data_IF_894182979232
#
_entry.id   IF_894182979232
#
_cell.length_a   1.000
_cell.length_b   1.000
_cell.length_c   1.000
_cell.angle_alpha   90.00
_cell.angle_beta   90.00
_cell.angle_gamma   90.00
#
_symmetry.space_group_name_H-M   'P 1'
#
loop_
_entity.id
_entity.type
_entity.pdbx_description
1 polymer ?
#
# COMPACT_ATOMS: atom_id res chain seq x y z
N UNK A 1 13.26 20.70 -8.43
CA UNK A 1 12.65 19.16 -9.07
C UNK A 1 12.63 17.75 -7.68
N UNK A 2 13.91 17.47 -7.88
CA UNK A 2 13.59 16.47 -7.13
C UNK A 2 13.31 16.52 -5.24
N UNK A 3 13.63 17.57 -4.87
CA UNK A 3 12.73 18.32 -3.57
C UNK A 3 11.70 18.15 -3.40
N UNK A 4 10.99 18.37 -4.40
CA UNK A 4 9.40 18.45 -4.33
C UNK A 4 8.72 17.35 -4.36
N UNK A 5 9.71 15.66 -4.85
CA UNK A 5 9.18 15.00 -4.73
C UNK A 5 9.64 14.20 -3.12
N UNK A 6 9.89 15.20 -2.48
CA UNK A 6 10.86 14.77 -1.22
C UNK A 6 12.04 14.17 -0.99
N UNK A 7 12.74 14.26 -2.11
CA UNK A 7 14.41 13.80 -2.21
C UNK A 7 15.20 15.05 -2.20
N UNK A 8 16.08 14.50 -1.06
CA UNK A 8 17.37 15.71 -1.26
C UNK A 8 18.26 15.21 -1.49
N UNK A 9 19.12 15.40 -2.38
CA UNK A 9 20.34 14.55 -3.32
C UNK A 9 21.58 14.69 -2.42
N UNK A 10 22.21 14.45 -2.35
CA UNK A 10 23.89 14.64 -2.17
C UNK A 10 24.55 15.20 -3.22
N UNK A 11 25.47 16.13 -2.77
CA UNK A 11 26.63 16.51 -4.14
C UNK A 11 26.84 15.76 -4.76
N UNK A 12 27.45 14.72 -4.70
CA UNK A 12 27.95 13.54 -5.48
C UNK A 12 26.43 12.96 -6.21
N UNK A 13 25.42 12.54 -5.88
CA UNK A 13 24.48 12.78 -6.31
C UNK A 13 23.85 13.34 -7.51
N UNK A 14 23.93 14.56 -7.33
CA UNK A 14 23.86 15.78 -7.94
C UNK A 14 24.54 15.71 -9.10
N UNK A 15 26.10 15.59 -9.15
CA UNK A 15 27.21 15.71 -9.98
C UNK A 15 27.16 14.22 -11.24
N UNK A 16 26.56 12.94 -10.09
CA UNK A 16 26.27 12.34 -10.74
C UNK A 16 24.55 12.36 -12.02
N UNK A 17 23.84 12.48 -11.52
CA UNK A 17 23.00 12.95 -12.41
C UNK A 17 23.24 13.77 -13.54
N UNK A 18 23.91 14.83 -13.39
CA UNK A 18 24.40 16.02 -14.49
C UNK A 18 25.40 15.24 -15.37
N UNK A 19 26.38 14.55 -14.97
CA UNK A 19 26.76 13.46 -15.93
C UNK A 19 26.12 12.45 -16.79
N UNK A 20 24.81 12.21 -16.39
CA UNK A 20 23.89 11.02 -17.36
C UNK A 20 23.30 12.04 -18.01
N UNK A 21 23.15 13.34 -17.66
CA UNK A 21 22.34 13.85 -18.51
C UNK A 21 22.98 14.68 -19.86
N UNK A 22 22.67 14.74 -20.79
CA UNK A 22 22.84 15.26 -22.13
C UNK A 22 22.20 16.95 -21.98
N UNK A 23 23.28 17.79 -21.18
CA UNK A 23 22.69 19.32 -21.66
C UNK A 23 22.79 20.09 -22.91
N UNK A 24 21.79 20.63 -23.78
CA UNK A 24 21.67 21.07 -25.11
C UNK A 24 22.72 22.09 -24.76
N UNK A 25 23.01 22.95 -25.74
CA UNK A 25 23.79 24.02 -25.87
C UNK A 25 22.94 25.40 -25.34
N UNK A 26 21.72 25.17 -24.60
CA UNK A 26 20.93 26.54 -24.04
C UNK A 26 21.10 25.98 -22.78
N UNK A 27 21.58 25.00 -22.13
CA UNK A 27 21.76 24.53 -20.89
C UNK A 27 20.48 23.97 -20.23
N UNK A 28 19.42 23.44 -20.86
CA UNK A 28 18.53 22.70 -20.67
C UNK A 28 18.86 21.16 -21.27
N UNK A 29 17.89 20.67 -20.52
CA UNK A 29 17.83 18.91 -20.57
C UNK A 29 16.34 18.56 -20.86
N UNK A 30 16.31 17.45 -21.82
CA UNK A 30 15.18 16.72 -22.15
C UNK A 30 14.44 16.81 -20.68
N UNK A 31 13.29 16.71 -20.61
CA UNK A 31 12.00 15.86 -19.58
C UNK A 31 12.55 14.86 -19.11
N UNK A 32 12.38 14.04 -20.74
CA UNK A 32 12.71 12.17 -20.34
C UNK A 32 13.57 11.50 -19.78
N UNK A 33 14.96 12.18 -20.39
CA UNK A 33 15.77 11.91 -19.95
C UNK A 33 16.32 12.42 -18.55
N UNK A 34 16.00 13.31 -18.35
CA UNK A 34 15.94 13.88 -16.29
C UNK A 34 15.14 12.66 -15.75
N UNK A 35 13.57 12.50 -15.97
CA UNK A 35 13.28 11.57 -15.06
C UNK A 35 13.59 10.40 -15.54
N UNK A 36 14.53 9.98 -16.43
CA UNK A 36 14.52 8.62 -16.64
C UNK A 36 16.05 8.36 -15.90
N UNK A 37 17.19 9.40 -15.84
CA UNK A 37 18.03 9.18 -14.90
C UNK A 37 17.50 9.42 -13.55
N UNK A 38 17.20 10.05 -13.19
CA UNK A 38 16.24 10.29 -11.69
C UNK A 38 15.90 9.27 -11.37
N UNK A 39 14.56 8.66 -12.44
CA UNK A 39 14.36 7.37 -11.88
C UNK A 39 15.32 6.02 -11.09
N UNK A 40 16.36 5.95 -12.32
CA UNK A 40 17.37 4.89 -12.28
C UNK A 40 18.33 5.48 -10.76
N UNK A 41 18.87 6.80 -10.81
CA UNK A 41 19.94 7.21 -9.33
C UNK A 41 19.09 6.82 -8.11
N UNK A 42 18.10 7.14 -8.10
CA UNK A 42 16.54 7.64 -6.72
C UNK A 42 15.78 6.28 -7.18
N UNK A 43 15.92 5.24 -7.53
CA UNK A 43 15.27 4.31 -7.38
C UNK A 43 14.23 3.87 -5.89
N UNK A 44 15.62 3.39 -5.48
CA UNK A 44 14.77 3.35 -3.86
C UNK A 44 14.49 4.71 -3.08
N UNK A 45 14.76 5.41 -3.33
CA UNK A 45 13.88 6.61 -2.82
C UNK A 45 13.32 7.46 -3.20
N UNK A 46 12.79 6.77 -4.41
CA UNK A 46 11.47 7.15 -4.73
C UNK A 46 10.43 6.18 -4.85
N UNK A 47 10.77 4.63 -4.71
CA UNK A 47 10.07 3.92 -3.95
C UNK A 47 9.21 4.23 -2.51
N UNK A 48 10.13 4.82 -2.03
CA UNK A 48 9.71 5.00 -0.56
C UNK A 48 9.13 6.67 -0.56
N UNK A 49 9.68 7.63 -1.42
CA UNK A 49 8.43 8.27 -1.48
C UNK A 49 7.67 8.29 -2.36
N UNK A 50 7.47 7.68 -3.02
CA UNK A 50 5.99 6.87 -3.69
C UNK A 50 5.39 6.05 -2.72
N UNK A 51 5.67 5.93 -1.61
CA UNK A 51 4.61 5.31 -0.33
C UNK A 51 3.94 6.30 0.55
N UNK A 52 4.46 7.78 -0.31
CA UNK A 52 3.38 8.57 0.56
C UNK A 52 2.15 8.09 0.34
N UNK A 53 0.58 8.60 0.88
CA UNK A 53 -0.79 8.64 1.18
C UNK A 53 -1.14 8.48 -0.22
N UNK A 54 -0.92 9.10 -1.27
CA UNK A 54 -1.13 9.70 -2.79
C UNK A 54 -0.56 9.10 -4.60
N UNK A 55 0.18 8.30 -4.19
CA UNK A 55 1.04 7.80 -5.56
C UNK A 55 0.83 6.35 -5.71
N UNK A 56 -0.15 6.19 -6.69
CA UNK A 56 -0.76 5.42 -7.57
C UNK A 56 0.21 4.25 -8.00
N UNK A 57 -0.08 2.86 -7.27
CA UNK A 57 1.19 1.45 -7.54
C UNK A 57 1.49 1.63 -9.63
N UNK A 58 2.58 1.84 -9.41
CA UNK A 58 3.06 1.39 -10.84
C UNK A 58 4.33 0.41 -10.59
N UNK A 59 4.08 -0.76 -10.72
CA UNK A 59 5.16 -1.58 -10.72
C UNK A 59 4.77 -3.15 -10.18
N UNK A 60 3.81 -3.98 -10.68
CA UNK A 60 3.20 -5.26 -10.38
C UNK A 60 4.63 -6.17 -10.54
N UNK A 61 5.58 -6.12 -9.56
CA UNK A 61 6.27 -7.59 -9.31
C UNK A 61 6.69 -7.71 -7.83
N UNK A 62 6.63 -7.20 -6.74
CA UNK A 62 7.25 -7.70 -5.46
C UNK A 62 6.15 -8.26 -4.32
N UNK A 63 4.94 -8.81 -4.67
CA UNK A 63 3.99 -9.66 -3.71
C UNK A 63 4.75 -10.95 -3.12
N UNK A 64 6.02 -11.29 -3.42
CA UNK A 64 6.08 -12.40 -3.21
C UNK A 64 6.96 -12.60 -1.47
N UNK A 65 7.16 -11.35 -1.36
CA UNK A 65 8.60 -11.19 -0.10
C UNK A 65 8.04 -10.34 1.36
N UNK A 66 7.01 -10.10 1.47
CA UNK A 66 6.32 -9.67 2.42
C UNK A 66 6.20 -10.16 3.45
N UNK A 67 6.15 -11.26 3.63
CA UNK A 67 5.58 -12.19 4.50
C UNK A 67 7.06 -12.63 5.33
N UNK A 68 8.24 -12.21 5.23
CA UNK A 68 9.31 -12.69 6.00
C UNK A 68 10.15 -11.51 6.59
N UNK A 69 9.85 -10.08 6.38
CA UNK A 69 10.39 -8.84 7.30
C UNK A 69 9.55 -7.81 8.01
N UNK A 70 9.20 -8.35 9.35
CA UNK A 70 8.73 -8.20 10.61
C UNK A 70 9.29 -7.61 11.84
N UNK A 71 10.64 -8.29 11.56
CA UNK A 71 11.86 -8.01 12.30
C UNK A 71 12.88 -7.15 11.82
N UNK A 72 13.55 -6.23 12.60
CA UNK A 72 14.82 -5.33 11.80
C UNK A 72 13.98 -4.35 10.90
N UNK A 73 12.96 -2.98 11.09
CA UNK A 73 13.62 -1.56 10.75
C UNK A 73 12.77 -0.99 11.99
N UNK A 74 13.15 -1.38 13.01
CA UNK A 74 13.10 0.48 13.92
C UNK A 74 14.19 1.27 12.95
N UNK A 75 13.74 2.26 12.49
CA UNK A 75 13.96 4.00 12.26
C UNK A 75 13.50 3.93 11.36
N UNK A 76 12.57 4.61 10.69
CA UNK A 76 11.94 5.75 10.24
C UNK A 76 11.01 6.39 10.72
N UNK A 77 10.94 7.86 10.96
CA UNK A 77 10.02 8.50 11.26
C UNK A 77 8.44 8.56 11.49
N UNK A 78 8.20 8.02 12.99
CA UNK A 78 6.59 7.59 12.70
C UNK A 78 6.08 9.31 12.29
N UNK A 79 5.58 8.91 11.08
CA UNK A 79 4.23 10.08 10.39
C UNK A 79 3.35 9.84 11.40
N UNK A 80 2.83 11.09 12.14
CA UNK A 80 2.05 11.32 13.28
C UNK A 80 0.83 10.52 13.01
N UNK A 81 0.92 8.96 13.13
CA UNK A 81 -0.36 8.43 13.41
C UNK A 81 -0.71 9.02 14.95
N UNK A 82 -1.76 9.77 15.09
CA UNK A 82 -2.25 9.98 16.18
C UNK A 82 -2.54 8.88 16.94
N UNK A 83 -2.08 8.48 18.33
CA UNK A 83 -2.36 7.59 19.14
C UNK A 83 -4.00 7.13 19.30
N UNK A 84 -4.73 8.25 18.99
CA UNK A 84 -5.93 8.06 19.18
C UNK A 84 -6.53 7.28 18.22
N UNK A 85 -6.37 8.04 16.77
CA UNK A 85 -6.36 7.48 15.62
C UNK A 85 -6.27 5.94 15.52
N UNK A 86 -5.35 5.51 15.87
CA UNK A 86 -5.18 3.79 16.10
C UNK A 86 -5.55 3.32 17.12
N UNK A 87 -6.04 3.73 17.93
CA UNK A 87 -6.93 3.20 19.19
C UNK A 87 -8.28 3.09 18.45
N UNK A 88 -9.27 4.34 17.64
CA UNK A 88 -10.08 4.19 17.24
C UNK A 88 -10.26 2.82 16.06
N UNK A 89 -9.30 2.96 15.09
CA UNK A 89 -9.25 1.91 14.05
C UNK A 89 -9.41 0.81 14.65
N UNK A 90 -8.52 0.46 15.87
CA UNK A 90 -8.60 -0.71 16.26
C UNK A 90 -9.67 -1.26 16.85
N UNK A 91 -10.12 -0.06 17.57
CA UNK A 91 -12.01 -0.46 17.94
C UNK A 91 -13.00 -1.16 17.13
N UNK A 92 -13.07 -0.13 15.94
CA UNK A 92 -14.02 -0.22 14.88
C UNK A 92 -13.71 -1.70 14.56
N UNK A 93 -12.29 -2.16 13.79
CA UNK A 93 -12.26 -3.46 13.57
C UNK A 93 -12.36 -4.45 13.95
N UNK A 94 -12.52 -3.77 15.38
CA UNK A 94 -12.94 -5.33 16.49
C UNK A 94 -14.55 -5.65 16.84
N UNK A 95 -15.03 -4.26 16.26
CA UNK A 95 -16.50 -4.19 16.20
C UNK A 95 -17.05 -4.73 14.83
N UNK A 96 -16.44 -4.27 13.83
CA UNK A 96 -16.67 -4.91 12.39
C UNK A 96 -16.35 -6.88 12.58
N UNK A 97 -15.20 -7.33 13.09
CA UNK A 97 -14.99 -8.39 13.54
C UNK A 97 -16.21 -9.37 14.38
N UNK A 98 -16.78 -8.52 15.00
CA UNK A 98 -17.81 -9.24 15.85
C UNK A 98 -19.12 -9.14 15.49
N UNK A 99 -19.78 -8.38 14.15
CA UNK A 99 -20.53 -7.86 13.73
C UNK A 99 -20.63 -9.32 12.24
N UNK A 100 -19.39 -9.00 12.31
CA UNK A 100 -19.15 -10.43 10.75
C UNK A 100 -19.44 -11.45 11.55
N UNK A 101 -18.68 -11.95 12.52
CA UNK A 101 -19.04 -12.82 13.55
C UNK A 101 -20.48 -13.17 14.04
N UNK A 102 -21.48 -11.98 14.24
CA UNK A 102 -22.96 -12.37 14.24
C UNK A 102 -23.82 -12.76 13.21
N UNK A 103 -23.66 -12.31 11.81
CA UNK A 103 -23.80 -12.38 10.51
C UNK A 103 -23.25 -14.15 10.00
N UNK A 104 -22.02 -14.41 10.38
CA UNK A 104 -22.33 -15.70 9.78
C UNK A 104 -23.37 -16.95 10.88
N UNK A 105 -23.01 -16.39 11.92
CA UNK A 105 -23.90 -17.25 12.71
C UNK A 105 -25.62 -17.25 12.50
N UNK A 106 -25.91 -16.17 12.21
CA UNK A 106 -27.38 -16.14 11.46
C UNK A 106 -27.50 -16.84 10.23
N UNK A 107 -26.45 -16.88 9.90
CA UNK A 107 -26.48 -17.48 7.87
C UNK A 107 -26.55 -18.92 8.49
N UNK A 108 -25.71 -19.26 9.21
CA UNK A 108 -26.37 -20.44 9.25
C UNK A 108 -27.16 -21.20 9.89
N UNK A 109 -27.64 -20.51 10.81
CA UNK A 109 -28.90 -20.66 11.57
C UNK A 109 -30.22 -20.98 10.43
N UNK A 110 -29.94 -19.58 9.59
CA UNK A 110 -31.27 -19.54 8.39
C UNK A 110 -30.59 -21.06 7.57
N UNK A 111 -29.87 -21.56 7.09
CA UNK A 111 -29.93 -22.34 5.89
C UNK A 111 -29.71 -23.78 6.60
N UNK A 112 -29.94 -23.91 7.95
CA UNK A 112 -29.89 -24.78 8.63
C UNK A 112 -31.60 -25.19 8.69
N UNK A 113 -32.39 -24.26 9.48
CA UNK A 113 -33.73 -23.97 9.06
C UNK A 113 -34.13 -24.33 7.77
N UNK A 114 -34.29 -23.84 6.67
CA UNK A 114 -34.34 -23.78 5.46
C UNK A 114 -33.96 -25.19 5.11
N UNK A 115 -32.83 -25.91 5.32
CA UNK A 115 -33.17 -27.20 5.16
C UNK A 115 -33.79 -28.02 5.76
N UNK A 116 -34.38 -27.89 7.19
CA UNK A 116 -34.94 -28.63 7.46
C UNK A 116 -36.73 -28.61 7.05
N UNK A 117 -37.32 -27.28 6.84
CA UNK A 117 -38.03 -27.16 6.32
C UNK A 117 -37.98 -27.82 4.66
N UNK A 118 -37.27 -27.79 3.80
CA UNK A 118 -37.11 -28.54 2.47
C UNK A 118 -37.84 -29.69 3.02
N UNK A 119 -37.23 -30.28 4.09
CA UNK A 119 -37.02 -31.87 4.57
C UNK A 119 -38.50 -32.72 4.74
N UNK A 120 -38.77 -31.54 5.91
CA UNK A 120 -40.11 -31.72 5.93
C UNK A 120 -41.22 -31.39 5.16
N UNK A 121 -41.59 -30.58 4.35
CA UNK A 121 -42.24 -30.26 2.90
C UNK A 121 -42.21 -31.70 1.93
N UNK A 122 -40.93 -32.28 2.16
CA UNK A 122 -40.99 -32.89 1.02
C UNK A 122 -41.46 -34.59 1.63
N UNK A 123 -41.48 -34.51 3.13
CA UNK A 123 -42.12 -35.38 4.04
C UNK A 123 -43.57 -35.48 3.30
N UNK A 124 -44.33 -34.38 3.73
CA UNK A 124 -45.87 -34.08 3.29
C UNK A 124 -46.01 -34.50 2.09
N UNK A 125 -45.54 -34.18 0.89
CA UNK A 125 -45.59 -34.39 -0.36
C UNK A 125 -45.73 -36.03 -0.65
N UNK A 126 -44.94 -37.16 0.03
CA UNK A 126 -45.01 -38.43 -0.10
C UNK A 126 -46.55 -38.86 0.79
#
# INVERSE_FOLDING_TARGET
ALRYLGIDPTEDQQQNLRQQLHVDSMGTVAYGDFVEAARDLFRLQLSEAASGPGAVMFGSSEVANLCETTQTAETASPSSVDKEDLERITRERNEALKELKKAKDRLSESERSRKQLSDELQKVKQ
#
